data_IF_581796000084
#
_entry.id   IF_581796000084
#
_cell.length_a   1.000
_cell.length_b   1.000
_cell.length_c   1.000
_cell.angle_alpha   90.00
_cell.angle_beta   90.00
_cell.angle_gamma   90.00
#
_symmetry.space_group_name_H-M   'P 1'
#
loop_
_entity.id
_entity.type
_entity.pdbx_description
1 polymer ?
2 non-polymer ?
3 non-polymer ?
4 water ?
#
# COMPACT_ATOMS: atom_id res chain seq x y z
N UNK A 22 -32.67 -15.90 -28.43
CA UNK A 22 -31.76 -14.90 -29.04
C UNK A 22 -31.49 -13.76 -28.04
N UNK A 23 -30.28 -13.70 -27.47
CA UNK A 23 -29.89 -12.61 -26.55
C UNK A 23 -30.13 -12.91 -25.08
N UNK A 24 -30.90 -13.96 -24.76
CA UNK A 24 -31.24 -14.34 -23.36
C UNK A 24 -29.94 -14.75 -22.62
N UNK A 25 -29.10 -15.66 -23.15
CA UNK A 25 -27.87 -16.09 -22.40
C UNK A 25 -26.89 -14.89 -22.27
N UNK A 26 -26.77 -13.99 -23.26
CA UNK A 26 -25.80 -12.86 -23.18
C UNK A 26 -26.27 -11.84 -22.10
N UNK A 27 -27.56 -11.53 -22.03
CA UNK A 27 -28.15 -10.68 -20.96
C UNK A 27 -27.97 -11.34 -19.57
N UNK A 28 -28.22 -12.64 -19.45
CA UNK A 28 -28.12 -13.35 -18.16
C UNK A 28 -26.66 -13.28 -17.69
N UNK A 29 -25.67 -13.45 -18.60
CA UNK A 29 -24.23 -13.39 -18.22
C UNK A 29 -23.94 -11.98 -17.62
N UNK A 30 -24.37 -10.89 -18.28
CA UNK A 30 -24.10 -9.50 -17.80
C UNK A 30 -24.73 -9.32 -16.41
N UNK A 31 -25.96 -9.77 -16.22
CA UNK A 31 -26.67 -9.67 -14.92
C UNK A 31 -25.90 -10.45 -13.84
N UNK A 32 -25.40 -11.63 -14.16
CA UNK A 32 -24.71 -12.47 -13.15
C UNK A 32 -23.39 -11.79 -12.75
N UNK A 33 -22.64 -11.22 -13.67
CA UNK A 33 -21.38 -10.51 -13.35
C UNK A 33 -21.71 -9.38 -12.34
N UNK A 34 -22.74 -8.57 -12.64
CA UNK A 34 -23.11 -7.44 -11.74
C UNK A 34 -23.50 -7.96 -10.34
N UNK A 35 -24.34 -9.01 -10.28
CA UNK A 35 -24.83 -9.59 -9.01
C UNK A 35 -23.66 -10.14 -8.17
N UNK A 36 -22.72 -10.85 -8.79
CA UNK A 36 -21.55 -11.42 -8.07
C UNK A 36 -20.71 -10.24 -7.49
N UNK A 37 -20.56 -9.15 -8.23
CA UNK A 37 -19.79 -7.98 -7.75
C UNK A 37 -20.49 -7.36 -6.54
N UNK A 38 -21.80 -7.12 -6.61
CA UNK A 38 -22.55 -6.52 -5.47
C UNK A 38 -22.44 -7.41 -4.21
N UNK A 39 -22.62 -8.71 -4.35
CA UNK A 39 -22.53 -9.65 -3.20
C UNK A 39 -21.11 -9.59 -2.60
N UNK A 40 -20.09 -9.68 -3.44
CA UNK A 40 -18.67 -9.72 -2.98
C UNK A 40 -18.31 -8.42 -2.24
N UNK A 41 -18.74 -7.25 -2.75
CA UNK A 41 -18.50 -5.95 -2.11
C UNK A 41 -19.16 -5.93 -0.72
N UNK A 42 -20.42 -6.36 -0.60
CA UNK A 42 -21.14 -6.39 0.70
C UNK A 42 -20.48 -7.35 1.72
N UNK A 43 -19.93 -8.46 1.24
CA UNK A 43 -19.31 -9.49 2.11
C UNK A 43 -17.88 -9.03 2.50
N UNK A 44 -17.16 -8.26 1.68
CA UNK A 44 -15.79 -7.76 1.98
C UNK A 44 -15.86 -6.50 2.87
N UNK A 45 -16.74 -5.56 2.51
CA UNK A 45 -16.79 -4.19 3.12
C UNK A 45 -18.10 -4.11 3.94
N UNK A 46 -17.98 -4.27 5.26
CA UNK A 46 -19.12 -4.25 6.20
C UNK A 46 -18.60 -3.81 7.58
N UNK A 47 -19.52 -3.70 8.54
CA UNK A 47 -19.19 -3.08 9.87
C UNK A 47 -18.70 -4.16 10.87
N UNK A 48 -18.53 -5.42 10.44
CA UNK A 48 -18.10 -6.49 11.39
C UNK A 48 -16.62 -6.27 11.77
N UNK A 49 -16.31 -6.35 13.07
CA UNK A 49 -14.93 -6.15 13.59
C UNK A 49 -14.10 -7.42 13.42
N UNK A 50 -13.64 -7.60 12.18
CA UNK A 50 -13.00 -8.81 11.65
C UNK A 50 -12.26 -8.45 10.37
N UNK A 51 -11.16 -9.16 10.06
CA UNK A 51 -10.40 -8.86 8.83
C UNK A 51 -11.24 -9.11 7.57
N UNK A 52 -10.97 -8.32 6.53
CA UNK A 52 -11.55 -8.55 5.19
C UNK A 52 -11.30 -10.01 4.80
N UNK A 53 -12.36 -10.68 4.36
CA UNK A 53 -12.32 -12.07 3.86
C UNK A 53 -11.64 -12.12 2.48
N UNK A 54 -10.56 -12.89 2.35
CA UNK A 54 -9.76 -13.03 1.11
C UNK A 54 -10.63 -13.54 -0.06
N UNK A 55 -11.53 -14.49 0.17
CA UNK A 55 -12.40 -15.07 -0.90
C UNK A 55 -13.15 -13.93 -1.61
N UNK A 56 -13.70 -12.97 -0.84
CA UNK A 56 -14.55 -11.89 -1.39
C UNK A 56 -13.65 -10.83 -2.03
N UNK A 57 -12.55 -10.41 -1.37
CA UNK A 57 -11.61 -9.46 -2.00
C UNK A 57 -11.06 -10.00 -3.35
N UNK A 58 -10.72 -11.29 -3.42
CA UNK A 58 -10.16 -11.89 -4.65
C UNK A 58 -11.21 -11.79 -5.78
N UNK A 59 -12.50 -12.00 -5.49
CA UNK A 59 -13.55 -11.91 -6.53
C UNK A 59 -13.69 -10.45 -7.04
N UNK A 60 -13.55 -9.42 -6.18
CA UNK A 60 -13.54 -8.00 -6.64
C UNK A 60 -12.33 -7.78 -7.55
N UNK A 61 -11.12 -8.24 -7.14
CA UNK A 61 -9.88 -8.01 -7.92
C UNK A 61 -10.04 -8.69 -9.32
N UNK A 62 -10.48 -9.94 -9.32
CA UNK A 62 -10.66 -10.67 -10.63
C UNK A 62 -11.73 -9.95 -11.49
N UNK A 63 -12.77 -9.39 -10.87
CA UNK A 63 -13.77 -8.56 -11.61
C UNK A 63 -13.10 -7.40 -12.35
N UNK A 64 -12.08 -6.76 -11.79
CA UNK A 64 -11.42 -5.61 -12.43
C UNK A 64 -10.62 -6.10 -13.67
N UNK A 65 -10.07 -7.31 -13.61
CA UNK A 65 -9.39 -7.96 -14.77
C UNK A 65 -10.42 -8.34 -15.84
N UNK A 66 -11.62 -8.75 -15.46
CA UNK A 66 -12.71 -9.15 -16.40
C UNK A 66 -13.19 -7.92 -17.22
N UNK A 67 -13.47 -6.79 -16.54
CA UNK A 67 -13.97 -5.58 -17.26
C UNK A 67 -12.83 -4.61 -17.62
N UNK A 68 -11.58 -4.87 -17.24
CA UNK A 68 -10.41 -3.98 -17.53
C UNK A 68 -10.71 -2.57 -16.95
N UNK A 69 -11.09 -2.52 -15.65
CA UNK A 69 -11.38 -1.27 -14.95
C UNK A 69 -11.99 -1.53 -13.59
N UNK A 70 -12.38 -0.44 -12.92
CA UNK A 70 -13.07 -0.52 -11.59
C UNK A 70 -14.38 0.25 -11.60
N UNK A 71 -14.97 0.45 -12.77
CA UNK A 71 -16.20 1.26 -12.87
C UNK A 71 -17.43 0.53 -12.29
N UNK A 72 -17.52 -0.81 -12.41
CA UNK A 72 -18.61 -1.57 -11.71
C UNK A 72 -18.44 -1.46 -10.19
N UNK A 73 -17.24 -1.68 -9.68
CA UNK A 73 -16.98 -1.51 -8.23
C UNK A 73 -17.48 -0.14 -7.75
N UNK A 74 -17.06 0.94 -8.41
CA UNK A 74 -17.43 2.30 -7.88
C UNK A 74 -18.93 2.52 -8.04
N UNK A 75 -19.58 1.98 -9.08
CA UNK A 75 -21.06 2.15 -9.27
C UNK A 75 -21.85 1.68 -8.05
N UNK A 76 -21.35 0.62 -7.36
CA UNK A 76 -21.96 0.12 -6.11
C UNK A 76 -21.34 0.80 -4.87
N UNK A 77 -20.03 1.06 -4.85
CA UNK A 77 -19.35 1.55 -3.63
C UNK A 77 -19.82 2.97 -3.26
N UNK A 78 -20.27 3.82 -4.20
CA UNK A 78 -20.80 5.17 -3.85
C UNK A 78 -22.07 5.04 -3.00
N UNK A 79 -22.71 3.88 -2.97
CA UNK A 79 -23.89 3.61 -2.11
C UNK A 79 -23.56 3.10 -0.71
N UNK A 80 -22.27 2.84 -0.40
CA UNK A 80 -21.90 2.38 0.97
C UNK A 80 -22.05 3.54 1.96
N UNK A 81 -22.63 3.28 3.15
CA UNK A 81 -22.85 4.35 4.16
C UNK A 81 -21.59 4.59 5.02
N UNK A 82 -20.48 5.02 4.40
CA UNK A 82 -19.16 5.13 5.09
C UNK A 82 -19.23 5.98 6.38
N UNK A 83 -19.92 7.15 6.42
CA UNK A 83 -19.97 7.95 7.66
C UNK A 83 -20.70 7.29 8.86
N UNK A 84 -21.46 6.23 8.65
CA UNK A 84 -22.22 5.44 9.66
C UNK A 84 -21.27 4.62 10.55
N UNK A 85 -20.07 4.30 10.04
CA UNK A 85 -19.21 3.29 10.74
C UNK A 85 -17.74 3.48 10.36
N UNK A 86 -16.87 3.65 11.36
CA UNK A 86 -15.42 3.77 11.15
C UNK A 86 -14.82 2.40 10.78
N UNK A 87 -15.37 1.30 11.28
CA UNK A 87 -14.90 -0.05 10.87
C UNK A 87 -15.23 -0.24 9.36
N UNK A 88 -16.45 0.08 8.93
CA UNK A 88 -16.85 -0.03 7.49
C UNK A 88 -15.85 0.83 6.66
N UNK A 89 -15.55 2.06 7.09
CA UNK A 89 -14.63 2.98 6.36
C UNK A 89 -13.22 2.36 6.28
N UNK A 90 -12.75 1.76 7.37
CA UNK A 90 -11.40 1.07 7.43
C UNK A 90 -11.34 -0.09 6.40
N UNK A 91 -12.35 -0.96 6.40
CA UNK A 91 -12.37 -2.12 5.48
C UNK A 91 -12.49 -1.63 4.03
N UNK A 92 -13.24 -0.57 3.78
CA UNK A 92 -13.28 0.09 2.43
C UNK A 92 -11.87 0.47 1.98
N UNK A 93 -11.10 1.15 2.84
CA UNK A 93 -9.71 1.56 2.51
C UNK A 93 -8.81 0.35 2.24
N UNK A 94 -8.95 -0.70 3.03
CA UNK A 94 -8.16 -1.94 2.87
C UNK A 94 -8.43 -2.57 1.50
N UNK A 95 -9.73 -2.71 1.15
CA UNK A 95 -10.06 -3.25 -0.21
C UNK A 95 -9.50 -2.32 -1.32
N UNK A 96 -9.61 -0.97 -1.19
CA UNK A 96 -9.02 -0.09 -2.23
C UNK A 96 -7.52 -0.36 -2.38
N UNK A 97 -6.80 -0.51 -1.27
CA UNK A 97 -5.34 -0.79 -1.35
C UNK A 97 -5.08 -2.09 -2.14
N UNK A 98 -5.84 -3.14 -1.88
CA UNK A 98 -5.69 -4.44 -2.61
C UNK A 98 -6.05 -4.27 -4.08
N UNK A 99 -7.10 -3.51 -4.40
CA UNK A 99 -7.50 -3.28 -5.82
C UNK A 99 -6.39 -2.52 -6.55
N UNK A 100 -5.81 -1.49 -5.91
CA UNK A 100 -4.70 -0.77 -6.55
C UNK A 100 -3.50 -1.70 -6.81
N UNK A 101 -3.09 -2.52 -5.81
CA UNK A 101 -1.87 -3.36 -5.99
C UNK A 101 -2.09 -4.53 -6.97
N UNK A 102 -3.25 -5.21 -6.93
CA UNK A 102 -3.45 -6.49 -7.64
C UNK A 102 -4.48 -6.41 -8.77
N UNK A 103 -5.27 -5.32 -8.86
CA UNK A 103 -6.28 -5.19 -9.95
C UNK A 103 -5.66 -4.77 -11.27
N UNK A 104 -6.51 -4.74 -12.31
CA UNK A 104 -6.02 -4.34 -13.63
C UNK A 104 -5.42 -2.93 -13.56
N UNK A 105 -4.38 -2.58 -14.32
CA UNK A 105 -3.86 -1.20 -14.35
C UNK A 105 -4.88 -0.07 -14.59
N UNK A 106 -5.93 -0.34 -15.37
CA UNK A 106 -6.95 0.69 -15.70
C UNK A 106 -7.69 1.11 -14.43
N UNK A 107 -7.59 0.37 -13.30
CA UNK A 107 -8.31 0.80 -12.08
C UNK A 107 -7.80 2.18 -11.59
N UNK A 108 -6.55 2.53 -11.85
CA UNK A 108 -5.97 3.81 -11.38
C UNK A 108 -6.82 5.01 -11.86
N UNK A 109 -7.21 5.06 -13.13
CA UNK A 109 -8.03 6.19 -13.68
C UNK A 109 -9.40 6.19 -13.05
N UNK A 110 -9.99 4.99 -12.95
CA UNK A 110 -11.36 4.81 -12.43
C UNK A 110 -11.32 5.35 -10.98
N UNK A 111 -10.22 5.10 -10.21
CA UNK A 111 -10.06 5.61 -8.82
C UNK A 111 -9.88 7.15 -8.78
N UNK A 112 -9.22 7.71 -9.80
CA UNK A 112 -8.93 9.17 -9.81
C UNK A 112 -10.24 9.96 -9.94
N UNK A 113 -11.22 9.39 -10.61
CA UNK A 113 -12.59 10.01 -10.72
C UNK A 113 -13.18 10.23 -9.30
N UNK A 114 -12.97 9.30 -8.37
CA UNK A 114 -13.53 9.26 -7.00
C UNK A 114 -12.48 9.70 -5.96
N UNK A 115 -11.44 10.44 -6.33
CA UNK A 115 -10.44 10.99 -5.36
C UNK A 115 -11.14 11.73 -4.22
N UNK A 116 -12.17 12.54 -4.51
CA UNK A 116 -12.80 13.36 -3.45
C UNK A 116 -13.53 12.47 -2.43
N UNK A 117 -14.06 11.32 -2.85
CA UNK A 117 -14.74 10.39 -1.92
C UNK A 117 -13.72 9.91 -0.86
N UNK A 118 -12.52 9.56 -1.31
CA UNK A 118 -11.42 9.10 -0.42
C UNK A 118 -10.98 10.25 0.51
N UNK A 119 -10.72 11.44 -0.03
CA UNK A 119 -10.30 12.63 0.77
C UNK A 119 -11.37 12.94 1.85
N UNK A 120 -12.64 13.01 1.45
CA UNK A 120 -13.71 13.50 2.37
C UNK A 120 -14.00 12.51 3.51
N UNK A 121 -13.91 11.20 3.29
CA UNK A 121 -14.14 10.25 4.41
C UNK A 121 -13.00 10.32 5.42
N UNK A 122 -11.78 10.54 4.96
CA UNK A 122 -10.66 10.69 5.89
C UNK A 122 -10.74 12.00 6.65
N UNK A 123 -11.16 13.09 5.99
CA UNK A 123 -11.32 14.40 6.66
C UNK A 123 -12.40 14.29 7.76
N UNK A 124 -13.52 13.61 7.51
CA UNK A 124 -14.59 13.42 8.54
C UNK A 124 -13.98 12.79 9.79
N UNK A 125 -13.36 11.62 9.67
CA UNK A 125 -12.86 10.85 10.85
C UNK A 125 -11.72 11.64 11.52
N UNK A 126 -10.99 12.46 10.76
CA UNK A 126 -9.96 13.32 11.34
C UNK A 126 -10.45 14.32 12.37
N UNK A 127 -11.74 14.67 12.37
CA UNK A 127 -12.32 15.63 13.34
C UNK A 127 -12.90 14.95 14.60
N UNK A 128 -12.91 13.61 14.68
CA UNK A 128 -13.59 12.78 15.73
C UNK A 128 -12.50 12.03 16.54
N UNK A 129 -12.81 11.52 17.76
CA UNK A 129 -11.87 10.81 18.66
C UNK A 129 -11.93 9.29 18.47
N UNK A 130 -12.64 8.79 17.47
CA UNK A 130 -12.82 7.32 17.33
C UNK A 130 -11.47 6.64 16.97
N UNK A 131 -11.17 5.45 17.57
CA UNK A 131 -9.88 4.73 17.37
C UNK A 131 -9.73 4.28 15.90
N UNK A 132 -10.74 3.66 15.32
CA UNK A 132 -10.67 3.31 13.88
C UNK A 132 -10.65 4.58 13.01
N UNK A 133 -11.43 5.59 13.34
CA UNK A 133 -11.43 6.82 12.52
C UNK A 133 -10.03 7.45 12.38
N UNK A 134 -9.22 7.47 13.47
CA UNK A 134 -7.85 8.02 13.38
C UNK A 134 -7.09 7.20 12.32
N UNK A 135 -7.22 5.87 12.36
CA UNK A 135 -6.53 4.99 11.37
C UNK A 135 -7.02 5.27 9.92
N UNK A 136 -8.31 5.49 9.73
CA UNK A 136 -8.88 5.80 8.39
C UNK A 136 -8.28 7.11 7.86
N UNK A 137 -8.19 8.15 8.70
CA UNK A 137 -7.62 9.44 8.24
C UNK A 137 -6.22 9.20 7.66
N UNK A 138 -5.37 8.47 8.37
CA UNK A 138 -3.98 8.23 7.92
C UNK A 138 -4.01 7.34 6.64
N UNK A 139 -4.90 6.36 6.56
CA UNK A 139 -5.00 5.45 5.39
C UNK A 139 -5.33 6.28 4.14
N UNK A 140 -6.31 7.18 4.24
CA UNK A 140 -6.75 8.01 3.08
C UNK A 140 -5.55 8.82 2.53
N UNK A 141 -4.66 9.37 3.41
CA UNK A 141 -3.49 10.16 2.92
C UNK A 141 -2.59 9.23 2.08
N UNK A 142 -2.42 7.98 2.51
CA UNK A 142 -1.59 6.98 1.76
C UNK A 142 -2.24 6.69 0.41
N UNK A 143 -3.54 6.42 0.38
CA UNK A 143 -4.21 6.06 -0.88
C UNK A 143 -4.14 7.22 -1.89
N UNK A 144 -4.32 8.47 -1.42
CA UNK A 144 -4.24 9.65 -2.31
C UNK A 144 -2.82 9.78 -2.88
N UNK A 145 -1.77 9.55 -2.07
CA UNK A 145 -0.35 9.59 -2.51
C UNK A 145 -0.13 8.50 -3.57
N UNK A 146 -0.66 7.30 -3.37
CA UNK A 146 -0.48 6.17 -4.34
C UNK A 146 -1.09 6.58 -5.69
N UNK A 147 -2.31 7.09 -5.68
CA UNK A 147 -3.02 7.45 -6.94
C UNK A 147 -2.21 8.53 -7.66
N UNK A 148 -1.77 9.61 -6.96
CA UNK A 148 -0.99 10.71 -7.59
C UNK A 148 0.32 10.18 -8.17
N UNK A 149 1.05 9.41 -7.38
CA UNK A 149 2.40 8.94 -7.78
C UNK A 149 2.30 8.10 -9.05
N UNK A 150 1.38 7.15 -9.11
CA UNK A 150 1.30 6.18 -10.23
C UNK A 150 0.68 6.84 -11.50
N UNK A 151 -0.11 7.91 -11.40
CA UNK A 151 -0.53 8.70 -12.59
C UNK A 151 0.69 9.48 -13.13
N UNK A 152 1.54 10.04 -12.24
CA UNK A 152 2.70 10.90 -12.63
C UNK A 152 3.83 10.04 -13.24
N UNK A 153 3.96 8.80 -12.75
CA UNK A 153 5.08 7.90 -13.12
C UNK A 153 4.52 6.55 -13.55
N UNK A 154 3.92 6.48 -14.76
CA UNK A 154 3.24 5.27 -15.23
C UNK A 154 4.14 4.03 -15.54
N UNK A 155 5.46 4.16 -15.53
CA UNK A 155 6.42 3.03 -15.63
C UNK A 155 6.30 2.13 -14.39
N UNK A 156 5.77 2.65 -13.26
CA UNK A 156 5.60 1.88 -12.00
C UNK A 156 4.15 1.45 -11.86
N UNK A 157 3.80 0.15 -11.96
CA UNK A 157 2.45 -0.30 -11.59
C UNK A 157 2.12 0.03 -10.12
N UNK A 158 0.84 0.16 -9.76
CA UNK A 158 0.47 0.53 -8.37
C UNK A 158 0.80 -0.55 -7.32
N UNK A 159 1.13 -1.79 -7.69
CA UNK A 159 1.70 -2.77 -6.73
C UNK A 159 3.22 -2.63 -6.58
N UNK A 160 3.84 -1.68 -7.32
CA UNK A 160 5.25 -1.22 -7.18
C UNK A 160 6.30 -2.22 -7.68
N UNK A 161 5.97 -3.43 -8.10
CA UNK A 161 7.00 -4.40 -8.57
C UNK A 161 7.42 -4.04 -10.00
N UNK A 162 8.73 -3.82 -10.20
CA UNK A 162 9.33 -3.68 -11.56
C UNK A 162 10.65 -4.47 -11.60
N UNK A 163 11.05 -4.91 -12.80
CA UNK A 163 12.41 -5.46 -13.00
C UNK A 163 13.46 -4.35 -12.73
N UNK A 164 14.70 -4.76 -12.40
CA UNK A 164 15.84 -3.83 -12.37
C UNK A 164 15.93 -3.05 -13.71
N UNK A 165 15.71 -3.70 -14.86
CA UNK A 165 15.74 -3.04 -16.21
C UNK A 165 14.73 -1.86 -16.25
N UNK A 166 13.48 -2.05 -15.79
CA UNK A 166 12.43 -0.99 -15.86
C UNK A 166 12.78 0.15 -14.86
N UNK A 167 13.31 -0.21 -13.69
CA UNK A 167 13.73 0.82 -12.72
C UNK A 167 14.85 1.68 -13.34
N UNK A 168 15.83 1.03 -13.98
CA UNK A 168 16.98 1.76 -14.59
C UNK A 168 16.45 2.73 -15.67
N UNK A 169 15.51 2.30 -16.50
CA UNK A 169 14.93 3.15 -17.58
C UNK A 169 14.15 4.34 -16.96
N UNK A 170 13.37 4.07 -15.91
CA UNK A 170 12.54 5.11 -15.24
C UNK A 170 13.45 6.17 -14.58
N UNK A 171 14.54 5.76 -13.94
CA UNK A 171 15.55 6.68 -13.41
C UNK A 171 16.25 7.46 -14.53
N UNK A 172 16.66 6.79 -15.61
CA UNK A 172 17.43 7.39 -16.71
C UNK A 172 18.76 8.02 -16.26
N UNK A 173 19.23 9.04 -16.99
CA UNK A 173 20.61 9.62 -16.84
C UNK A 173 20.56 11.09 -16.41
N UNK A 174 19.40 11.74 -16.43
CA UNK A 174 19.23 13.18 -16.05
C UNK A 174 19.15 13.32 -14.52
N UNK A 175 20.11 14.00 -13.89
CA UNK A 175 20.13 14.24 -12.42
C UNK A 175 18.81 14.90 -11.94
N UNK A 176 18.17 15.75 -12.77
CA UNK A 176 16.88 16.41 -12.42
C UNK A 176 15.78 15.36 -12.22
N UNK A 177 15.66 14.38 -13.10
CA UNK A 177 14.62 13.32 -13.00
C UNK A 177 14.94 12.41 -11.80
N UNK A 178 16.19 12.02 -11.59
CA UNK A 178 16.58 11.18 -10.43
C UNK A 178 16.24 11.90 -9.10
N UNK A 179 16.62 13.18 -8.97
CA UNK A 179 16.36 13.99 -7.78
C UNK A 179 14.86 14.04 -7.45
N UNK A 180 14.00 14.34 -8.44
CA UNK A 180 12.55 14.51 -8.24
C UNK A 180 11.97 13.13 -7.82
N UNK A 181 12.43 12.05 -8.45
CA UNK A 181 11.88 10.72 -8.12
C UNK A 181 12.24 10.34 -6.66
N UNK A 182 13.43 10.72 -6.21
CA UNK A 182 13.88 10.37 -4.83
C UNK A 182 12.98 11.10 -3.79
N UNK A 183 12.77 12.40 -3.98
CA UNK A 183 11.95 13.19 -3.01
C UNK A 183 10.55 12.56 -2.93
N UNK A 184 9.99 12.19 -4.09
CA UNK A 184 8.59 11.66 -4.16
C UNK A 184 8.53 10.27 -3.51
N UNK A 185 9.58 9.49 -3.66
CA UNK A 185 9.58 8.16 -2.97
C UNK A 185 9.81 8.29 -1.45
N UNK A 186 10.56 9.30 -0.98
CA UNK A 186 10.65 9.57 0.47
C UNK A 186 9.23 9.89 1.00
N UNK A 187 8.48 10.75 0.30
CA UNK A 187 7.11 11.19 0.75
C UNK A 187 6.20 9.93 0.79
N UNK A 188 6.32 9.06 -0.21
CA UNK A 188 5.48 7.82 -0.33
C UNK A 188 5.80 6.88 0.87
N UNK A 189 7.08 6.64 1.13
CA UNK A 189 7.51 5.77 2.27
C UNK A 189 7.00 6.38 3.61
N UNK A 190 7.06 7.70 3.79
CA UNK A 190 6.55 8.37 5.00
C UNK A 190 5.07 8.00 5.24
N UNK A 191 4.23 8.02 4.20
CA UNK A 191 2.79 7.76 4.34
C UNK A 191 2.55 6.30 4.76
N UNK A 192 3.36 5.39 4.25
CA UNK A 192 3.25 3.94 4.54
C UNK A 192 3.63 3.71 6.03
N UNK A 193 4.78 4.24 6.46
CA UNK A 193 5.31 4.06 7.84
C UNK A 193 4.40 4.74 8.88
N UNK A 194 3.79 5.88 8.56
CA UNK A 194 2.84 6.54 9.51
C UNK A 194 1.68 5.57 9.79
N UNK A 195 1.16 4.87 8.75
CA UNK A 195 0.03 3.95 8.98
C UNK A 195 0.49 2.80 9.89
N UNK A 196 1.65 2.20 9.64
CA UNK A 196 2.13 1.04 10.46
C UNK A 196 2.31 1.50 11.93
N UNK A 197 2.85 2.71 12.12
CA UNK A 197 3.14 3.22 13.47
C UNK A 197 1.82 3.45 14.21
N UNK A 198 0.79 3.99 13.54
CA UNK A 198 -0.51 4.30 14.21
C UNK A 198 -1.22 2.99 14.62
N UNK A 199 -1.17 1.97 13.76
CA UNK A 199 -1.78 0.64 14.03
C UNK A 199 -1.10 0.03 15.27
N UNK A 200 0.22 0.00 15.27
CA UNK A 200 1.00 -0.64 16.38
C UNK A 200 0.77 0.08 17.72
N UNK A 201 0.56 1.42 17.72
CA UNK A 201 0.32 2.22 18.96
C UNK A 201 -0.98 1.82 19.67
N UNK A 202 -1.95 1.22 18.94
CA UNK A 202 -3.26 0.74 19.47
C UNK A 202 -3.18 -0.71 20.05
N UNK A 203 -2.16 -1.46 19.72
CA UNK A 203 -1.95 -2.89 20.07
C UNK A 203 -0.75 -3.01 21.03
N UNK A 204 -0.97 -3.63 22.19
CA UNK A 204 0.04 -3.87 23.26
C UNK A 204 0.87 -5.12 22.98
N UNK A 205 1.92 -5.35 23.76
CA UNK A 205 3.01 -6.29 23.40
C UNK A 205 2.49 -7.73 23.23
N UNK A 206 1.38 -8.09 23.90
CA UNK A 206 0.81 -9.46 23.82
C UNK A 206 0.06 -9.67 22.50
N UNK A 207 -0.03 -8.64 21.67
CA UNK A 207 -0.57 -8.81 20.27
C UNK A 207 0.25 -9.89 19.51
N UNK A 208 1.54 -10.09 19.83
CA UNK A 208 2.39 -11.10 19.17
C UNK A 208 1.84 -12.53 19.27
N UNK A 209 1.12 -12.87 20.36
CA UNK A 209 0.52 -14.23 20.48
C UNK A 209 -1.01 -14.05 20.54
N UNK A 210 -1.58 -13.12 19.79
CA UNK A 210 -3.06 -12.97 19.77
C UNK A 210 -3.63 -13.27 18.39
N UNK A 211 -4.82 -13.87 18.40
CA UNK A 211 -5.67 -14.11 17.21
C UNK A 211 -7.03 -13.38 17.38
N UNK A 212 -7.09 -12.41 18.27
CA UNK A 212 -8.31 -11.61 18.53
C UNK A 212 -8.78 -10.97 17.20
N UNK A 213 -10.06 -11.11 16.83
CA UNK A 213 -10.64 -10.62 15.55
C UNK A 213 -10.36 -9.13 15.33
N UNK A 214 -10.53 -8.30 16.36
CA UNK A 214 -10.27 -6.83 16.24
C UNK A 214 -8.79 -6.56 15.99
N UNK A 215 -7.89 -7.38 16.54
CA UNK A 215 -6.45 -7.27 16.23
C UNK A 215 -6.17 -7.64 14.79
N UNK A 216 -6.73 -8.76 14.31
CA UNK A 216 -6.54 -9.19 12.90
C UNK A 216 -7.10 -8.11 11.95
N UNK A 217 -8.21 -7.48 12.30
CA UNK A 217 -8.90 -6.45 11.44
C UNK A 217 -7.88 -5.32 11.20
N UNK A 218 -7.20 -4.85 12.28
CA UNK A 218 -6.20 -3.74 12.16
C UNK A 218 -4.87 -4.21 11.52
N UNK A 219 -4.39 -5.42 11.81
CA UNK A 219 -3.09 -5.93 11.26
C UNK A 219 -3.18 -6.28 9.77
N UNK A 220 -4.32 -6.77 9.30
CA UNK A 220 -4.41 -7.37 7.93
C UNK A 220 -3.93 -6.38 6.86
N UNK A 221 -4.30 -5.08 6.89
CA UNK A 221 -3.84 -4.15 5.83
C UNK A 221 -2.30 -4.01 5.77
N UNK A 222 -1.62 -4.28 6.90
CA UNK A 222 -0.14 -4.11 6.92
C UNK A 222 0.55 -5.17 6.01
N UNK A 223 -0.13 -6.24 5.59
CA UNK A 223 0.43 -7.19 4.56
C UNK A 223 0.64 -6.38 3.26
N UNK A 224 -0.29 -5.51 2.91
CA UNK A 224 -0.12 -4.65 1.70
C UNK A 224 1.00 -3.62 1.92
N UNK A 225 1.00 -2.98 3.12
CA UNK A 225 2.03 -1.98 3.48
C UNK A 225 3.45 -2.60 3.40
N UNK A 226 3.65 -3.80 3.95
CA UNK A 226 4.98 -4.47 3.92
C UNK A 226 5.45 -4.67 2.45
N UNK A 227 4.55 -5.09 1.56
CA UNK A 227 4.96 -5.30 0.15
C UNK A 227 5.33 -3.96 -0.52
N UNK A 228 4.54 -2.91 -0.31
CA UNK A 228 4.89 -1.59 -0.90
C UNK A 228 6.30 -1.18 -0.39
N UNK A 229 6.50 -1.23 0.93
CA UNK A 229 7.71 -0.71 1.60
C UNK A 229 8.96 -1.46 1.13
N UNK A 230 8.87 -2.78 0.96
CA UNK A 230 10.01 -3.60 0.47
C UNK A 230 10.51 -3.06 -0.89
N UNK A 231 9.59 -2.80 -1.81
CA UNK A 231 9.92 -2.20 -3.14
C UNK A 231 10.50 -0.78 -2.98
N UNK A 232 9.84 0.10 -2.20
CA UNK A 232 10.31 1.49 -2.05
C UNK A 232 11.74 1.52 -1.48
N UNK A 233 12.04 0.63 -0.51
CA UNK A 233 13.40 0.57 0.09
C UNK A 233 14.45 0.28 -1.00
N UNK A 234 14.21 -0.75 -1.84
CA UNK A 234 15.17 -1.12 -2.92
C UNK A 234 15.38 0.08 -3.87
N UNK A 235 14.27 0.71 -4.29
CA UNK A 235 14.34 1.79 -5.31
C UNK A 235 15.09 3.02 -4.74
N UNK A 236 14.80 3.38 -3.46
CA UNK A 236 15.43 4.56 -2.82
C UNK A 236 16.93 4.31 -2.59
N UNK A 237 17.35 3.09 -2.20
CA UNK A 237 18.79 2.76 -2.12
C UNK A 237 19.47 3.02 -3.49
N UNK A 238 18.89 2.48 -4.57
CA UNK A 238 19.53 2.63 -5.91
C UNK A 238 19.56 4.11 -6.34
N UNK A 239 18.47 4.87 -6.11
CA UNK A 239 18.43 6.30 -6.51
C UNK A 239 19.45 7.12 -5.69
N UNK A 240 19.59 6.81 -4.38
CA UNK A 240 20.57 7.48 -3.48
C UNK A 240 22.03 7.24 -3.93
N UNK A 241 22.37 6.06 -4.38
CA UNK A 241 23.74 5.84 -4.96
C UNK A 241 23.89 6.60 -6.29
N UNK A 242 22.85 6.66 -7.13
CA UNK A 242 22.94 7.44 -8.40
C UNK A 242 23.15 8.95 -8.08
N UNK A 243 22.49 9.51 -7.04
CA UNK A 243 22.69 10.95 -6.72
C UNK A 243 24.15 11.17 -6.24
N UNK A 244 24.69 10.27 -5.41
CA UNK A 244 26.06 10.42 -4.84
C UNK A 244 27.13 10.36 -5.95
N UNK A 245 26.81 9.83 -7.13
CA UNK A 245 27.79 9.81 -8.25
C UNK A 245 27.76 11.09 -9.10
N UNK A 246 26.77 12.01 -8.93
CA UNK A 246 26.68 13.20 -9.81
C UNK A 246 26.56 14.51 -9.03
N UNK A 247 26.52 14.47 -7.69
CA UNK A 247 26.42 15.70 -6.84
C UNK A 247 27.48 15.64 -5.74
N UNK A 248 27.98 16.82 -5.25
CA UNK A 248 28.94 16.80 -4.15
C UNK A 248 28.34 16.22 -2.87
N UNK A 249 29.15 15.48 -2.11
CA UNK A 249 28.74 14.79 -0.87
C UNK A 249 28.14 15.81 0.12
N UNK A 250 28.71 17.00 0.24
CA UNK A 250 28.19 18.01 1.21
C UNK A 250 26.80 18.57 0.82
N UNK A 251 26.34 18.48 -0.43
CA UNK A 251 24.98 18.94 -0.83
C UNK A 251 23.91 17.88 -0.45
N UNK A 252 24.32 16.64 -0.13
CA UNK A 252 23.39 15.49 0.09
C UNK A 252 23.26 15.09 1.57
N UNK A 253 23.73 15.93 2.52
CA UNK A 253 23.59 15.56 3.95
C UNK A 253 22.11 15.48 4.33
N UNK A 254 21.26 16.41 3.90
CA UNK A 254 19.85 16.33 4.29
C UNK A 254 19.18 15.07 3.76
N UNK A 255 19.50 14.69 2.52
CA UNK A 255 19.00 13.42 1.94
C UNK A 255 19.49 12.21 2.75
N UNK A 256 20.78 12.15 3.11
CA UNK A 256 21.26 11.05 3.99
C UNK A 256 20.52 11.04 5.34
N UNK A 257 20.31 12.23 5.95
CA UNK A 257 19.58 12.32 7.24
C UNK A 257 18.14 11.76 7.09
N UNK A 258 17.44 12.10 5.98
CA UNK A 258 16.06 11.62 5.75
C UNK A 258 16.09 10.08 5.59
N UNK A 259 17.02 9.57 4.77
CA UNK A 259 17.12 8.10 4.56
C UNK A 259 17.37 7.37 5.89
N UNK A 260 18.26 7.91 6.74
CA UNK A 260 18.66 7.21 7.99
C UNK A 260 17.45 7.08 8.92
N UNK A 261 16.65 8.14 9.07
CA UNK A 261 15.43 8.13 9.92
C UNK A 261 14.39 7.13 9.35
N UNK A 262 14.14 7.17 8.03
CA UNK A 262 13.24 6.14 7.43
C UNK A 262 13.77 4.71 7.62
N UNK A 263 15.06 4.48 7.45
CA UNK A 263 15.64 3.11 7.55
C UNK A 263 15.36 2.52 8.95
N UNK A 264 15.64 3.28 10.01
CA UNK A 264 15.43 2.79 11.40
C UNK A 264 13.94 2.52 11.69
N UNK A 265 13.01 3.35 11.18
CA UNK A 265 11.55 3.11 11.27
C UNK A 265 11.14 1.82 10.52
N UNK A 266 11.68 1.63 9.31
CA UNK A 266 11.37 0.44 8.47
C UNK A 266 11.89 -0.84 9.14
N UNK A 267 13.12 -0.84 9.65
CA UNK A 267 13.76 -2.01 10.30
C UNK A 267 12.92 -2.42 11.53
N UNK A 268 12.48 -1.43 12.31
CA UNK A 268 11.71 -1.67 13.56
C UNK A 268 10.32 -2.22 13.18
N UNK A 269 9.70 -1.70 12.12
CA UNK A 269 8.39 -2.23 11.61
C UNK A 269 8.52 -3.70 11.18
N UNK A 270 9.49 -4.02 10.31
CA UNK A 270 9.65 -5.42 9.78
C UNK A 270 9.97 -6.38 10.94
N UNK A 271 10.81 -5.96 11.89
CA UNK A 271 11.18 -6.85 13.04
C UNK A 271 9.95 -7.15 13.89
N UNK A 272 9.20 -6.11 14.29
CA UNK A 272 7.98 -6.29 15.12
C UNK A 272 6.93 -7.14 14.36
N UNK A 273 6.69 -6.86 13.07
CA UNK A 273 5.71 -7.63 12.28
C UNK A 273 6.14 -9.11 12.21
N UNK A 274 7.44 -9.39 12.12
CA UNK A 274 8.01 -10.78 12.04
C UNK A 274 7.67 -11.56 13.30
N UNK A 275 7.33 -10.87 14.39
CA UNK A 275 7.03 -11.52 15.70
C UNK A 275 5.52 -11.83 15.83
N UNK A 276 4.65 -11.36 14.92
CA UNK A 276 3.16 -11.56 15.05
C UNK A 276 2.78 -13.02 14.67
N UNK A 277 2.15 -13.78 15.58
CA UNK A 277 1.52 -15.10 15.24
C UNK A 277 0.60 -14.93 14.01
N UNK A 278 -0.21 -13.88 13.97
CA UNK A 278 -1.22 -13.69 12.86
C UNK A 278 -0.55 -13.76 11.50
N UNK A 279 0.64 -13.20 11.39
CA UNK A 279 1.38 -13.12 10.10
C UNK A 279 2.12 -14.42 9.75
N UNK A 280 2.28 -15.38 10.66
CA UNK A 280 3.20 -16.54 10.40
C UNK A 280 2.79 -17.30 9.14
N UNK A 281 1.48 -17.54 8.90
CA UNK A 281 1.00 -18.36 7.75
C UNK A 281 0.63 -17.48 6.52
N UNK A 282 0.73 -16.16 6.63
CA UNK A 282 0.21 -15.18 5.64
C UNK A 282 1.32 -14.43 4.89
N UNK A 283 2.54 -14.30 5.45
CA UNK A 283 3.62 -13.50 4.78
C UNK A 283 4.98 -13.87 5.39
N UNK A 284 5.98 -14.04 4.52
CA UNK A 284 7.43 -14.22 4.84
C UNK A 284 8.13 -12.87 4.65
N UNK A 285 8.49 -12.25 5.78
CA UNK A 285 9.02 -10.86 5.82
C UNK A 285 10.55 -10.93 5.74
N UNK A 286 11.19 -10.20 4.81
CA UNK A 286 12.65 -10.22 4.70
C UNK A 286 13.39 -9.53 5.88
N UNK A 287 14.60 -10.02 6.13
CA UNK A 287 15.58 -9.45 7.09
C UNK A 287 16.29 -8.27 6.42
N UNK A 288 16.35 -7.15 7.11
CA UNK A 288 17.10 -5.96 6.66
C UNK A 288 18.43 -5.91 7.37
N UNK A 289 19.41 -5.16 6.83
CA UNK A 289 20.70 -5.03 7.49
C UNK A 289 20.60 -4.29 8.82
N UNK A 290 21.65 -4.37 9.62
CA UNK A 290 21.68 -3.79 10.99
C UNK A 290 21.61 -2.25 10.88
N UNK A 291 22.27 -1.68 9.87
CA UNK A 291 22.23 -0.24 9.57
C UNK A 291 22.17 0.07 8.08
N UNK A 292 21.99 1.36 7.74
CA UNK A 292 21.86 1.80 6.34
C UNK A 292 23.16 1.70 5.56
N UNK A 293 23.10 1.66 4.19
CA UNK A 293 24.30 1.56 3.37
C UNK A 293 25.12 2.85 3.49
N UNK A 294 26.45 2.77 3.35
CA UNK A 294 27.32 3.96 3.31
C UNK A 294 27.32 4.56 1.90
N UNK A 295 26.46 5.56 1.67
CA UNK A 295 26.31 6.21 0.34
C UNK A 295 27.60 6.95 -0.08
N UNK A 296 28.52 7.23 0.85
CA UNK A 296 29.79 7.96 0.55
C UNK A 296 30.80 7.01 -0.12
N UNK A 297 30.59 5.70 -0.06
CA UNK A 297 31.47 4.68 -0.69
C UNK A 297 30.78 4.04 -1.89
N UNK A 298 31.18 4.38 -3.11
CA UNK A 298 30.48 3.94 -4.35
C UNK A 298 30.43 2.40 -4.37
N UNK A 299 31.47 1.74 -3.85
CA UNK A 299 31.58 0.26 -3.90
C UNK A 299 30.55 -0.42 -2.99
N UNK A 300 29.91 0.31 -2.07
CA UNK A 300 28.85 -0.26 -1.21
C UNK A 300 27.57 -0.62 -2.01
N UNK A 301 27.35 -0.05 -3.20
CA UNK A 301 26.15 -0.44 -4.01
C UNK A 301 26.18 -1.96 -4.32
N UNK A 302 27.33 -2.53 -4.65
CA UNK A 302 27.42 -3.96 -5.04
C UNK A 302 27.13 -4.87 -3.83
N UNK A 303 27.19 -4.34 -2.58
CA UNK A 303 26.93 -5.16 -1.35
C UNK A 303 25.45 -5.11 -0.95
N UNK A 304 24.64 -4.27 -1.58
CA UNK A 304 23.17 -4.20 -1.32
C UNK A 304 22.48 -5.50 -1.77
N UNK A 305 21.71 -6.12 -0.87
CA UNK A 305 20.81 -7.26 -1.19
C UNK A 305 19.35 -6.75 -1.35
N UNK A 306 18.74 -7.05 -2.48
CA UNK A 306 17.32 -6.75 -2.76
C UNK A 306 16.43 -7.60 -1.84
N UNK A 307 15.63 -7.02 -0.93
CA UNK A 307 14.72 -7.81 -0.10
C UNK A 307 13.57 -8.38 -0.93
N UNK A 308 13.17 -9.63 -0.69
CA UNK A 308 12.05 -10.28 -1.43
C UNK A 308 11.01 -10.85 -0.47
N UNK A 309 9.83 -10.21 -0.44
CA UNK A 309 8.64 -10.73 0.28
C UNK A 309 8.10 -11.96 -0.47
N UNK A 310 7.68 -12.98 0.27
CA UNK A 310 6.96 -14.18 -0.27
C UNK A 310 5.60 -14.30 0.44
N UNK A 311 4.51 -14.53 -0.31
CA UNK A 311 3.19 -14.94 0.23
C UNK A 311 3.09 -16.47 0.13
N UNK A 312 3.06 -17.20 1.26
CA UNK A 312 3.02 -18.67 1.22
C UNK A 312 1.71 -19.25 0.69
N UNK A 313 1.73 -20.51 0.23
CA UNK A 313 0.52 -21.28 -0.18
C UNK A 313 -0.54 -21.21 0.93
N UNK A 314 -1.81 -20.97 0.57
CA UNK A 314 -2.95 -20.77 1.51
C UNK A 314 -3.36 -22.12 2.12
#
# INVERSE_FOLDING_TARGET
GSPGIHMNSIKNVPARVLSRRPGHSLEAEREQFDKTQAISISKAINSQEAPVKEKHARRIILGTHHEKGAFTFWSYAIGLPLPSSSILSWKFCHVLHKVLRDGHPNVLHDCQRYRSNIREIGDLWGHLRDQYGHLVNIYTKLLLTKISFHLKHPQFPAGLEVTDEVLEKAAGTDVNNIFQLTVEMFDYMDCELKLSESVFRQLNTAIAVSQMSSGQCRLAPLIQVIQDCSHLYHYTVKLMFKLHSCLPADTLQGHRDRFHEQFHSLRNFFRRASDMLYFKRLIQIPRLPEGPPNFLRASALAEHIKPVVVIPEEAPEE
#
